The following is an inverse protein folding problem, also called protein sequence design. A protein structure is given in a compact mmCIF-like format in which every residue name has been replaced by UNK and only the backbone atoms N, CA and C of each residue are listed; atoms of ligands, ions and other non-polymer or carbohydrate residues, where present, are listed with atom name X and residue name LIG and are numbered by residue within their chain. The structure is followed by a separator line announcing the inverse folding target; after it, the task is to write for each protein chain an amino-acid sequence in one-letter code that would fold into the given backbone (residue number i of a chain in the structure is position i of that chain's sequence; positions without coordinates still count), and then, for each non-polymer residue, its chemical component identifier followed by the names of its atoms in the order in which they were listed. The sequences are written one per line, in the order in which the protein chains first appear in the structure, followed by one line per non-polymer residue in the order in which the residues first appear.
data_IF_523828538248
#
_entry.id   IF_523828538248
#
_cell.length_a   1.000
_cell.length_b   1.000
_cell.length_c   1.000
_cell.angle_alpha   90.00
_cell.angle_beta   90.00
_cell.angle_gamma   90.00
#
_symmetry.space_group_name_H-M   'P 1'
#
loop_
_entity.id
_entity.type
_entity.pdbx_description
1 polymer ?
#
# COMPACT_ATOMS: atom_id res chain seq x y z
N UNK A 1 11.91 1.31 7.48
CA UNK A 1 10.99 2.32 7.28
C UNK A 1 11.43 3.66 5.78
N UNK A 2 10.37 4.22 5.31
CA UNK A 2 10.36 4.64 4.51
C UNK A 2 10.37 6.01 4.49
N UNK A 3 10.61 7.48 4.30
CA UNK A 3 10.32 8.77 3.98
C UNK A 3 9.41 9.01 3.24
N UNK A 4 8.79 10.10 3.30
CA UNK A 4 7.35 10.71 2.73
C UNK A 4 8.23 10.29 1.07
N UNK A 5 9.29 11.12 0.43
CA UNK A 5 9.23 10.80 -0.63
C UNK A 5 9.69 9.52 -1.38
N UNK A 6 9.85 8.92 -0.75
CA UNK A 6 10.09 7.04 -1.33
C UNK A 6 9.08 6.59 -0.83
N UNK A 7 8.26 6.63 -0.27
CA UNK A 7 6.49 5.98 -0.07
C UNK A 7 5.79 6.71 -1.21
N UNK A 8 5.65 7.82 -1.33
CA UNK A 8 4.95 8.47 -2.61
C UNK A 8 5.59 8.09 -4.03
N UNK A 9 7.15 7.89 -4.48
CA UNK A 9 7.33 7.40 -4.98
C UNK A 9 7.06 5.69 -5.21
N UNK A 10 7.11 4.61 -4.46
CA UNK A 10 6.82 3.58 -4.29
C UNK A 10 5.13 3.22 -4.98
N UNK A 11 4.64 4.62 -4.20
CA UNK A 11 3.28 4.41 -5.13
C UNK A 11 2.67 5.12 -6.48
N UNK A 12 4.20 5.59 -7.30
CA UNK A 12 3.76 5.73 -8.32
C UNK A 12 3.07 7.31 -8.63
N UNK A 13 3.14 8.21 -6.92
CA UNK A 13 2.54 9.15 -6.93
C UNK A 13 3.41 10.51 -6.63
N UNK A 14 2.79 11.46 -7.11
CA UNK A 14 3.43 12.86 -6.20
C UNK A 14 3.13 13.04 -4.97
N UNK A 15 4.20 13.70 -4.03
CA UNK A 15 3.99 13.55 -2.83
C UNK A 15 2.68 14.16 -1.81
N UNK A 16 1.83 14.83 -3.11
CA UNK A 16 0.69 15.96 -2.53
C UNK A 16 -0.45 14.96 -2.41
N UNK A 17 -0.41 14.16 -3.83
CA UNK A 17 -1.28 12.80 -3.92
C UNK A 17 -1.66 11.92 -2.72
N UNK A 18 -0.56 11.33 -2.58
CA UNK A 18 0.16 10.72 -1.87
C UNK A 18 -0.25 10.81 -0.33
N UNK A 19 -0.05 12.54 0.30
CA UNK A 19 -1.13 13.18 1.28
C UNK A 19 -2.22 13.31 1.48
N UNK A 20 -3.26 13.45 -0.06
CA UNK A 20 -4.58 13.53 0.03
C UNK A 20 -4.86 12.14 0.24
N UNK A 21 -4.21 10.90 -0.38
CA UNK A 21 -4.44 9.66 -0.29
C UNK A 21 -4.89 9.17 1.15
N UNK A 22 -3.82 9.46 2.41
CA UNK A 22 -3.71 9.45 3.53
C UNK A 22 -4.92 10.63 4.57
N UNK A 23 -5.42 11.33 4.03
CA UNK A 23 -6.23 12.25 3.98
C UNK A 23 -7.76 12.03 3.85
N UNK A 24 -8.00 11.03 2.71
CA UNK A 24 -8.87 10.42 2.54
C UNK A 24 -8.85 8.64 2.99
N UNK A 25 -7.73 8.66 3.89
CA UNK A 25 -8.03 7.05 4.04
C UNK A 25 -7.36 6.29 3.61
N UNK A 26 -7.40 6.05 2.83
CA UNK A 26 -6.96 4.95 1.56
C UNK A 26 -5.56 4.34 2.11
N UNK A 27 -4.53 5.39 2.15
CA UNK A 27 -3.07 4.80 2.84
C UNK A 27 -3.27 4.77 4.28
N UNK A 28 -1.88 3.93 5.27
CA UNK A 28 -1.72 4.27 6.09
C UNK A 28 -1.28 5.50 6.67
N UNK A 29 -1.59 5.63 8.11
CA UNK A 29 -1.08 6.76 8.48
C UNK A 29 0.53 7.06 8.87
N UNK A 30 1.40 8.00 8.83
CA UNK A 30 2.62 7.89 8.98
C UNK A 30 2.55 7.21 10.47
N UNK A 31 3.97 6.40 11.39
CA UNK A 31 4.34 6.63 12.11
C UNK A 31 5.28 7.67 12.32
N UNK A 32 5.53 8.37 13.35
CA UNK A 32 6.50 9.10 13.94
C UNK A 32 7.62 8.36 14.66
N UNK A 33 8.69 8.65 13.97
CA UNK A 33 10.18 8.11 14.36
C UNK A 33 10.93 9.48 14.12
N UNK A 34 11.83 9.31 15.27
CA UNK A 34 13.20 10.52 15.35
C UNK A 34 12.36 11.81 14.93
N UNK A 35 11.06 12.23 15.36
CA UNK A 35 10.54 13.28 15.41
C UNK A 35 9.86 13.42 13.76
N UNK A 36 10.25 12.47 13.14
CA UNK A 36 10.39 12.14 11.38
C UNK A 36 8.88 11.53 11.31
N UNK A 37 8.15 11.63 10.18
CA UNK A 37 7.26 10.64 9.49
C UNK A 37 7.48 9.71 8.37
N UNK A 38 7.16 8.60 9.17
CA UNK A 38 7.82 6.95 8.19
C UNK A 38 6.57 6.51 8.13
N UNK A 39 6.71 6.06 6.94
CA UNK A 39 5.95 4.91 6.41
C UNK A 39 7.19 3.49 6.55
N UNK A 40 5.63 2.04 6.85
CA UNK A 40 6.24 1.14 6.97
C UNK A 40 5.63 0.29 6.15
N UNK A 41 6.46 -0.33 4.77
CA UNK A 41 6.06 -0.59 3.53
C UNK A 41 5.72 -2.05 3.50
N UNK A 42 5.38 -3.04 4.51
CA UNK A 42 4.39 -3.82 4.40
C UNK A 42 3.27 -3.51 4.86
N UNK A 43 3.33 -2.20 5.67
CA UNK A 43 1.79 -1.82 5.83
C UNK A 43 0.97 -1.20 4.39
N UNK A 44 1.82 -0.28 4.04
CA UNK A 44 1.71 0.13 2.76
C UNK A 44 1.11 -1.02 1.56
N UNK A 45 1.93 -1.84 1.38
CA UNK A 45 1.83 -3.12 1.04
C UNK A 45 -0.02 -3.03 1.23
N UNK A 46 -0.04 -3.90 2.26
CA UNK A 46 -1.44 -4.32 2.32
C UNK A 46 -2.74 -3.55 2.52
N UNK A 47 -2.31 -2.32 3.01
CA UNK A 47 -3.64 -1.16 2.29
C UNK A 47 -3.79 -1.42 0.53
N UNK A 48 -2.42 -1.37 -0.04
CA UNK A 48 -2.86 -1.27 -1.61
C UNK A 48 -3.19 -2.72 -1.60
N UNK A 49 -2.86 -3.97 -1.29
CA UNK A 49 -3.78 -4.97 -2.00
C UNK A 49 -4.89 -4.86 -1.42
N UNK A 50 -5.63 -4.43 -0.06
CA UNK A 50 -7.33 -3.84 -0.22
C UNK A 50 -7.66 -2.99 -0.65
N UNK A 51 -7.41 -1.76 -1.33
CA UNK A 51 -7.85 -0.94 -2.65
C UNK A 51 -7.66 -1.47 -3.68
N UNK A 52 -6.59 -2.84 -4.09
CA UNK A 52 -6.41 -3.02 -5.29
C UNK A 52 -7.71 -4.31 -5.43
N UNK A 53 -8.41 -4.74 -4.31
CA UNK A 53 -8.98 -5.66 -4.00
C UNK A 53 -8.57 -6.97 -4.21
N UNK A 54 -8.50 -7.25 -2.72
CA UNK A 54 -7.79 -9.05 -2.76
C UNK A 54 -6.85 -9.33 -4.29
N UNK A 55 -6.24 -9.15 -4.84
CA UNK A 55 -5.78 -9.37 -6.38
C UNK A 55 -6.81 -10.64 -6.49
N UNK A 56 -7.65 -10.85 -7.83
CA UNK A 56 -8.74 -11.69 -7.85
C UNK A 56 -7.85 -13.03 -8.13
N UNK A 57 -7.35 -13.97 -7.60
CA UNK A 57 -6.63 -14.67 -7.83
C UNK A 57 -7.16 -15.44 -8.56
N UNK A 58 -6.81 -15.79 -9.61
CA UNK A 58 -7.81 -16.46 -10.96
C UNK A 58 -7.18 -18.08 -10.67
N UNK A 59 -6.37 -17.89 -10.25
CA UNK A 59 -5.56 -19.45 -10.14
C UNK A 59 -6.21 -19.94 -9.22
N UNK A 60 -6.81 -19.69 -8.29
CA UNK A 60 -8.05 -20.29 -7.35
C UNK A 60 -9.22 -20.90 -7.99
N UNK A 61 -9.67 -20.09 -9.27
CA UNK A 61 -10.77 -20.72 -10.12
C UNK A 61 -10.04 -21.12 -11.54
N UNK A 62 -9.00 -21.78 -11.87
CA UNK A 62 -8.33 -22.51 -12.63
C UNK A 62 -8.19 -23.76 -12.23
N UNK A 63 -9.15 -24.65 -13.15
CA UNK A 63 -9.31 -25.97 -13.07
C UNK A 63 -7.76 -26.63 -13.24
N UNK A 64 -6.86 -25.86 -13.28
CA UNK A 64 -5.30 -26.89 -13.71
C UNK A 64 -4.44 -26.68 -12.26
N UNK A 65 -5.27 -25.75 -11.74
CA UNK A 65 -4.72 -25.09 -9.99
C UNK A 65 -5.58 -25.79 -8.64
N UNK A 66 -6.93 -26.08 -9.26
CA UNK A 66 -7.48 -26.38 -7.92
C UNK A 66 -6.91 -27.68 -7.90
N UNK A 67 -6.54 -27.64 -6.29
CA UNK A 67 -6.17 -29.54 -6.07
C UNK A 67 -7.12 -30.20 -6.42
N UNK A 68 -6.55 -31.72 -6.22
CA UNK A 68 -7.26 -32.75 -6.34
C UNK A 68 -7.73 -33.18 -4.81
#
# INVERSE_FOLDING_TARGET
MMTRKLAADYCCLSEAQFEREIIDGRLPNPVKLGGRDHWHRPTLDQHLERIAGAAYDWRKDSPLYAER
#
